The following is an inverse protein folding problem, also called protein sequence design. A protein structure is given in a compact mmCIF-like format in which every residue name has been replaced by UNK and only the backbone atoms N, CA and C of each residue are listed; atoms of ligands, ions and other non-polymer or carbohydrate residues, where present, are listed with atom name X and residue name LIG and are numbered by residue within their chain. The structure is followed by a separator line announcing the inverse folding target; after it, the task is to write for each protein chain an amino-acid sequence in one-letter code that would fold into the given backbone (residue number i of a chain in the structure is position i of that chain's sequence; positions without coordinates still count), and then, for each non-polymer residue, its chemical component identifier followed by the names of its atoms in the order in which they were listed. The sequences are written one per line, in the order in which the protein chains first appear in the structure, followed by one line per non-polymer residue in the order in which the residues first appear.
data_IF_539409129884
#
_entry.id   IF_539409129884
#
_cell.length_a   1.000
_cell.length_b   1.000
_cell.length_c   1.000
_cell.angle_alpha   90.00
_cell.angle_beta   90.00
_cell.angle_gamma   90.00
#
_symmetry.space_group_name_H-M   'P 1'
#
loop_
_entity.id
_entity.type
_entity.pdbx_description
1 polymer ?
#
# COMPACT_ATOMS: atom_id res chain seq x y z
N UNK A 1 -8.83 -16.22 -5.72
CA UNK A 1 -10.35 -15.52 -5.85
C UNK A 1 -10.07 -15.37 -4.64
N UNK A 2 -10.67 -14.22 -4.02
CA UNK A 2 -10.83 -13.40 -2.97
C UNK A 2 -11.97 -14.49 -2.23
N UNK A 3 -11.79 -15.38 -1.16
CA UNK A 3 -12.70 -17.00 -0.63
C UNK A 3 -14.04 -16.56 -0.61
N UNK A 4 -14.69 -15.24 -0.43
CA UNK A 4 -16.12 -14.51 -0.32
C UNK A 4 -16.97 -13.73 -2.22
N UNK A 5 -16.01 -14.01 -3.30
CA UNK A 5 -16.40 -13.04 -4.14
C UNK A 5 -16.51 -11.37 -4.47
N UNK A 6 -15.90 -11.14 -3.15
CA UNK A 6 -15.84 -9.82 -3.26
C UNK A 6 -14.23 -8.84 -3.49
N UNK A 7 -14.26 -7.92 -4.80
CA UNK A 7 -13.16 -6.96 -4.67
C UNK A 7 -13.21 -5.90 -3.35
N UNK A 8 -12.02 -6.08 -3.06
CA UNK A 8 -11.29 -5.19 -1.89
C UNK A 8 -10.76 -4.14 -2.48
N UNK A 9 -11.20 -2.72 -1.85
CA UNK A 9 -10.74 -1.50 -2.39
C UNK A 9 -10.12 -0.62 -1.63
N UNK A 10 -9.42 -0.50 -1.46
CA UNK A 10 -8.42 0.79 -0.52
C UNK A 10 -8.24 1.99 -0.72
N UNK A 11 -8.66 2.83 0.19
CA UNK A 11 -8.45 4.17 -0.21
C UNK A 11 -7.53 4.72 1.10
N UNK A 12 -7.31 5.95 1.26
CA UNK A 12 -6.43 6.72 2.09
C UNK A 12 -7.52 7.90 2.49
N UNK A 13 -7.81 7.99 3.62
CA UNK A 13 -8.44 9.27 4.54
C UNK A 13 -7.47 9.99 5.41
N UNK A 14 -7.74 11.13 5.60
CA UNK A 14 -7.73 12.13 6.88
C UNK A 14 -8.15 12.34 7.93
N UNK A 15 -7.78 12.14 9.25
CA UNK A 15 -6.33 12.39 9.37
C UNK A 15 -5.14 11.76 9.29
N UNK A 16 -4.09 11.64 9.66
CA UNK A 16 -2.83 10.84 9.43
C UNK A 16 -2.20 9.69 8.57
N UNK A 17 -3.21 10.19 7.00
CA UNK A 17 -3.37 9.25 6.89
C UNK A 17 -3.68 7.57 6.35
N UNK A 18 -4.92 7.74 7.13
CA UNK A 18 -5.70 6.56 7.29
C UNK A 18 -5.91 5.94 6.21
N UNK A 19 -5.92 4.51 5.96
CA UNK A 19 -6.38 3.27 5.19
C UNK A 19 -7.46 2.95 5.80
N UNK A 20 -8.20 2.98 4.58
CA UNK A 20 -9.86 3.10 4.51
C UNK A 20 -10.31 1.61 3.59
N UNK A 21 -11.26 0.57 3.51
CA UNK A 21 -11.32 -0.24 2.96
C UNK A 21 -13.29 -0.69 2.23
N UNK A 22 -13.35 -0.50 1.03
CA UNK A 22 -14.24 -1.24 0.56
C UNK A 22 -14.93 -2.44 -0.12
N UNK A 23 -15.96 -2.84 -0.38
CA UNK A 23 -15.65 -3.66 -1.17
C UNK A 23 -16.89 -3.98 -1.52
N UNK A 24 -16.90 -4.76 -2.71
CA UNK A 24 -18.37 -4.83 -3.74
C UNK A 24 -18.09 -6.46 -4.59
N UNK A 25 -19.18 -6.99 -4.93
CA UNK A 25 -19.03 -8.20 -5.69
C UNK A 25 -18.57 -8.18 -6.49
N UNK A 26 -17.92 -8.73 -8.00
CA UNK A 26 -17.64 -8.30 -8.88
C UNK A 26 -18.68 -7.82 -9.98
N UNK A 27 -19.41 -8.86 -9.99
CA UNK A 27 -20.69 -8.49 -10.97
C UNK A 27 -21.43 -7.04 -10.82
N UNK A 28 -21.24 -6.48 -9.56
CA UNK A 28 -21.76 -5.07 -9.13
C UNK A 28 -20.81 -4.19 -8.89
N UNK A 29 -19.78 -4.03 -9.83
CA UNK A 29 -18.68 -3.57 -9.44
C UNK A 29 -18.92 -2.06 -9.79
N UNK A 30 -19.11 -1.82 -10.79
CA UNK A 30 -19.83 -0.68 -11.52
C UNK A 30 -21.11 0.25 -11.25
N UNK A 31 -21.92 -0.82 -9.94
CA UNK A 31 -22.72 -0.44 -9.11
C UNK A 31 -22.67 0.41 -8.19
N UNK A 32 -22.20 1.63 -8.12
CA UNK A 32 -21.86 2.16 -6.72
C UNK A 32 -22.76 1.83 -5.23
N UNK A 33 -23.97 1.87 -5.51
CA UNK A 33 -24.81 1.67 -4.52
C UNK A 33 -25.04 0.11 -3.82
N UNK A 34 -23.98 -0.76 -4.33
CA UNK A 34 -24.02 -1.87 -3.93
C UNK A 34 -22.72 -1.78 -3.10
N UNK A 35 -22.01 -1.18 -3.23
CA UNK A 35 -20.53 -0.68 -2.24
C UNK A 35 -20.69 -0.71 -0.86
N UNK A 36 -19.59 -1.37 -0.32
CA UNK A 36 -19.84 -1.75 1.16
C UNK A 36 -18.84 -0.93 1.88
N UNK A 37 -19.35 0.49 2.75
CA UNK A 37 -18.01 0.84 3.24
C UNK A 37 -17.60 0.06 4.85
N UNK A 38 -16.53 -0.24 5.16
CA UNK A 38 -16.29 -1.01 6.97
C UNK A 38 -16.25 0.40 7.68
N UNK A 39 -17.02 0.36 8.84
CA UNK A 39 -17.27 1.44 9.51
C UNK A 39 -16.53 1.22 11.24
N UNK A 40 -15.59 -0.39 11.09
CA UNK A 40 -14.77 -0.47 11.87
C UNK A 40 -15.67 -1.72 12.94
N UNK A 41 -17.04 -1.89 13.01
CA UNK A 41 -17.26 -3.05 13.55
C UNK A 41 -18.67 -3.71 12.17
N UNK A 42 -19.11 -2.80 11.15
CA UNK A 42 -19.77 -3.89 9.86
C UNK A 42 -19.28 -2.84 8.47
N UNK A 43 -20.17 -3.39 7.64
CA UNK A 43 -20.31 -3.24 6.15
C UNK A 43 -21.31 -1.93 6.24
N UNK A 44 -21.55 -0.62 5.94
CA UNK A 44 -22.61 -0.09 5.66
C UNK A 44 -22.44 0.72 4.42
N UNK A 45 -23.36 1.56 3.78
CA UNK A 45 -23.39 2.23 2.83
C UNK A 45 -22.89 3.40 2.75
N UNK A 46 -22.74 3.76 3.92
CA UNK A 46 -22.51 5.45 3.86
C UNK A 46 -20.67 5.44 4.10
N UNK A 47 -20.12 5.92 2.88
CA UNK A 47 -18.80 5.82 2.76
C UNK A 47 -17.93 6.77 4.05
N UNK A 48 -18.85 8.09 4.54
CA UNK A 48 -18.15 9.07 5.07
C UNK A 48 -17.87 8.46 6.80
N UNK A 49 -18.33 7.29 7.05
CA UNK A 49 -18.14 6.16 8.10
C UNK A 49 -17.29 5.24 8.00
N UNK A 50 -16.55 5.42 7.22
CA UNK A 50 -15.26 4.34 7.04
C UNK A 50 -14.36 4.54 8.21
N UNK A 51 -13.60 3.85 8.59
CA UNK A 51 -13.12 3.91 9.66
C UNK A 51 -11.68 3.02 9.43
N UNK A 52 -10.74 4.14 9.92
CA UNK A 52 -9.30 3.70 9.37
C UNK A 52 -8.90 2.51 10.04
N UNK A 53 -8.09 1.47 9.31
CA UNK A 53 -7.67 0.19 9.53
C UNK A 53 -6.19 -0.06 9.44
N UNK A 54 -5.63 0.89 9.12
CA UNK A 54 -4.05 1.10 9.29
C UNK A 54 -3.74 2.85 9.56
N UNK A 55 -2.72 3.37 10.13
CA UNK A 55 -2.29 4.84 9.84
C UNK A 55 -0.89 4.97 9.27
N UNK A 56 -0.83 6.22 8.84
CA UNK A 56 0.59 6.75 8.06
C UNK A 56 0.78 5.53 6.56
N UNK A 57 -0.19 5.61 6.17
CA UNK A 57 -0.26 4.84 4.64
C UNK A 57 0.06 5.84 3.90
N UNK A 58 0.79 5.49 2.45
CA UNK A 58 0.96 6.43 1.35
C UNK A 58 -0.21 5.65 0.43
N UNK A 59 -0.52 7.56 -0.70
CA UNK A 59 -1.67 6.96 -1.35
C UNK A 59 -1.39 6.16 -2.32
N UNK A 60 0.20 5.85 -2.74
CA UNK A 60 -0.02 4.68 -3.63
C UNK A 60 0.61 3.55 -2.39
N UNK A 61 -0.39 1.94 -2.65
CA UNK A 61 0.11 1.42 -1.41
C UNK A 61 -0.47 0.31 -2.69
N UNK A 62 -0.30 -1.24 -1.83
CA UNK A 62 -0.53 -2.39 -1.95
C UNK A 62 -1.47 -3.53 -0.45
N UNK A 63 -2.22 -3.81 -0.88
CA UNK A 63 -2.63 -4.45 -0.17
C UNK A 63 -3.08 -6.04 -0.68
N UNK A 64 -2.56 -6.66 -0.42
CA UNK A 64 -2.64 -8.52 -0.93
C UNK A 64 -3.15 -9.66 -0.48
N UNK A 65 -3.86 -10.24 -0.82
CA UNK A 65 -3.61 -11.65 0.16
C UNK A 65 -2.49 -12.48 -0.13
N UNK A 66 -1.99 -12.91 0.92
CA UNK A 66 -1.17 -13.93 1.11
C UNK A 66 -1.32 -15.20 0.34
N UNK A 67 -0.50 -15.86 -0.12
CA UNK A 67 -0.59 -17.16 -0.92
C UNK A 67 -0.42 -18.17 0.23
N UNK A 68 -0.65 -18.49 0.96
CA UNK A 68 -0.62 -19.23 2.21
C UNK A 68 -1.51 -20.15 2.58
N UNK A 69 -3.02 -19.53 2.27
CA UNK A 69 -4.36 -19.84 2.25
C UNK A 69 -4.80 -19.43 3.64
N UNK A 70 -4.14 -18.60 4.27
CA UNK A 70 -4.71 -18.20 5.49
C UNK A 70 -5.52 -17.42 5.57
N UNK A 71 -6.09 -16.86 4.12
CA UNK A 71 -7.06 -15.55 3.99
C UNK A 71 -6.23 -13.87 4.50
N UNK A 72 -5.43 -14.12 5.23
CA UNK A 72 -4.79 -12.92 5.47
C UNK A 72 -4.06 -11.93 4.69
N UNK A 73 -3.69 -10.88 4.89
CA UNK A 73 -3.29 -9.80 3.72
C UNK A 73 -2.06 -9.17 3.97
N UNK A 74 -1.49 -9.11 3.18
CA UNK A 74 -0.01 -8.03 3.23
C UNK A 74 -0.34 -6.59 2.94
N UNK A 75 0.02 -5.66 3.60
CA UNK A 75 0.14 -4.12 3.35
C UNK A 75 1.57 -4.18 2.78
N UNK A 76 1.97 -2.91 2.25
CA UNK A 76 3.00 -2.58 2.27
C UNK A 76 2.83 -1.24 1.60
N UNK A 77 3.26 -0.12 1.88
CA UNK A 77 3.75 1.42 1.93
C UNK A 77 4.67 2.42 2.25
N UNK A 78 4.82 2.88 1.62
CA UNK A 78 5.69 3.89 2.30
C UNK A 78 5.02 4.76 3.39
N UNK A 79 5.72 5.57 4.66
CA UNK A 79 5.21 6.16 5.37
C UNK A 79 4.99 7.34 5.43
N UNK A 80 4.00 8.13 5.27
CA UNK A 80 3.31 9.86 5.42
C UNK A 80 3.59 9.61 3.70
N UNK A 81 3.19 8.75 2.51
CA UNK A 81 3.58 9.10 1.29
C UNK A 81 5.44 9.27 0.69
N UNK A 82 5.73 10.07 1.22
CA UNK A 82 7.14 10.46 0.73
C UNK A 82 8.42 10.35 1.40
N UNK A 83 8.25 9.74 3.31
CA UNK A 83 9.08 9.31 4.16
C UNK A 83 10.22 8.47 3.37
N UNK A 84 11.37 8.55 3.87
CA UNK A 84 12.59 7.22 3.32
C UNK A 84 12.04 5.72 3.50
N UNK A 85 11.12 5.61 4.68
CA UNK A 85 11.01 4.36 5.52
C UNK A 85 9.89 3.36 4.73
N UNK A 86 10.23 2.16 4.07
CA UNK A 86 9.25 1.34 3.78
C UNK A 86 8.62 0.76 4.98
N UNK A 87 7.20 0.32 4.86
CA UNK A 87 6.45 -0.51 6.11
C UNK A 87 5.67 -1.66 5.47
N UNK A 88 5.76 -2.75 6.21
CA UNK A 88 4.83 -3.79 5.93
C UNK A 88 3.58 -3.92 7.04
N UNK A 89 2.90 -4.32 6.96
CA UNK A 89 1.79 -4.86 8.15
C UNK A 89 1.23 -5.73 7.77
N UNK A 90 0.88 -6.52 8.17
CA UNK A 90 -0.16 -8.00 8.09
C UNK A 90 -1.46 -7.51 8.57
N UNK A 91 -2.84 -8.16 8.15
CA UNK A 91 -3.63 -8.05 8.88
C UNK A 91 -4.06 -9.42 8.70
N UNK A 92 -5.08 -9.57 10.16
CA UNK A 92 -6.06 -10.96 9.91
C UNK A 92 -6.77 -11.01 8.59
N UNK A 93 -7.65 -9.87 8.52
CA UNK A 93 -8.79 -10.49 6.95
C UNK A 93 -8.04 -9.00 6.24
N UNK A 94 -9.03 -8.63 5.07
CA UNK A 94 -9.08 -7.73 4.09
C UNK A 94 -9.02 -6.39 5.01
N UNK A 95 -10.01 -6.63 6.21
CA UNK A 95 -10.83 -4.63 6.88
C UNK A 95 -9.62 -4.99 8.10
N UNK A 96 -8.79 -6.00 8.46
CA UNK A 96 -8.04 -6.16 9.56
C UNK A 96 -8.79 -7.37 10.43
N UNK A 97 -8.24 -7.10 12.12
CA UNK A 97 -7.08 -5.84 12.20
C UNK A 97 -5.92 -6.31 11.75
N UNK A 98 -5.03 -5.57 11.78
CA UNK A 98 -3.47 -5.36 10.83
C UNK A 98 -2.78 -5.34 11.91
N UNK A 99 -1.88 -6.00 12.54
CA UNK A 99 -0.74 -5.96 13.33
C UNK A 99 0.25 -4.84 13.12
N UNK A 100 0.79 -4.42 14.29
CA UNK A 100 1.97 -3.54 14.24
C UNK A 100 2.60 -3.42 13.05
N UNK A 101 2.95 -2.22 12.15
CA UNK A 101 3.75 -1.92 11.43
C UNK A 101 5.19 -2.04 11.30
N UNK A 102 6.03 -2.89 10.16
CA UNK A 102 7.34 -3.04 10.31
C UNK A 102 7.83 -2.44 9.33
N UNK A 103 9.06 -1.82 9.99
CA UNK A 103 9.79 -0.90 9.08
C UNK A 103 10.70 -2.31 8.31
N UNK A 104 10.86 -2.28 6.77
CA UNK A 104 11.71 -3.02 6.52
C UNK A 104 12.78 -3.00 5.46
N UNK A 105 12.64 -1.44 4.95
CA UNK A 105 13.95 -0.89 4.05
C UNK A 105 13.82 0.57 4.66
N UNK A 106 15.23 1.14 4.26
CA UNK A 106 14.88 2.79 4.33
C UNK A 106 15.65 3.32 3.37
N UNK A 107 15.29 4.04 2.29
CA UNK A 107 15.53 4.15 1.38
C UNK A 107 16.98 5.31 0.70
N UNK A 108 17.95 4.66 0.16
CA UNK A 108 19.49 5.08 0.25
C UNK A 108 19.53 6.58 -0.32
N UNK A 109 18.43 6.57 -1.64
CA UNK A 109 18.76 7.43 -3.05
C UNK A 109 18.40 8.92 -1.76
N UNK A 110 17.89 9.48 -1.07
CA UNK A 110 17.80 10.79 -0.31
C UNK A 110 18.98 11.16 0.17
N UNK A 111 20.10 10.14 0.22
CA UNK A 111 21.58 10.41 0.59
C UNK A 111 22.39 10.97 -0.35
N UNK A 112 22.07 10.75 -1.80
CA UNK A 112 22.46 10.93 -3.07
C UNK A 112 22.69 12.65 -3.29
N UNK A 113 21.42 13.53 -2.84
CA UNK A 113 21.44 14.42 -3.37
C UNK A 113 19.78 14.98 -2.45
N UNK A 114 20.53 16.63 -1.63
CA UNK A 114 19.00 16.87 -1.38
C UNK A 114 17.62 16.55 -1.57
N UNK A 115 18.00 17.09 -2.85
CA UNK A 115 16.61 16.99 -3.79
C UNK A 115 16.15 15.66 -3.87
N UNK A 116 16.54 14.59 -3.78
CA UNK A 116 15.99 13.69 -3.83
C UNK A 116 14.98 13.16 -2.79
N UNK A 117 13.76 12.70 -3.15
CA UNK A 117 13.14 11.96 -2.37
C UNK A 117 12.03 10.76 -3.02
N UNK A 118 11.79 9.53 -2.30
CA UNK A 118 11.64 8.60 -2.60
C UNK A 118 10.12 8.22 -1.83
N UNK A 119 9.17 7.15 -2.82
CA UNK A 119 7.34 7.23 -3.13
C UNK A 119 7.17 6.30 -3.78
N UNK A 120 6.04 6.37 -3.36
CA UNK A 120 4.93 5.09 -3.74
C UNK A 120 5.89 3.12 -3.82
N UNK A 121 6.06 3.38 -2.85
CA UNK A 121 6.18 1.54 -2.15
C UNK A 121 5.13 0.89 -2.78
N UNK A 122 5.38 -0.31 -3.35
CA UNK A 122 3.97 -1.47 -3.43
C UNK A 122 4.66 -2.78 -3.57
N UNK A 123 3.93 -3.86 -3.16
CA UNK A 123 4.65 -4.65 -3.27
C UNK A 123 3.90 -5.79 -4.38
N UNK A 124 4.39 -6.85 -5.14
CA UNK A 124 4.25 -7.69 -6.01
C UNK A 124 4.42 -9.20 -6.20
N UNK A 125 3.47 -9.66 -4.98
CA UNK A 125 3.07 -10.89 -4.66
C UNK A 125 3.26 -11.92 -5.44
N UNK A 126 2.85 -11.99 -6.48
CA UNK A 126 2.24 -12.65 -7.72
C UNK A 126 3.73 -12.73 -8.17
N UNK A 127 4.88 -12.00 -8.10
CA UNK A 127 6.17 -12.03 -8.84
C UNK A 127 7.28 -12.66 -7.94
N UNK A 128 6.50 -12.26 -6.30
CA UNK A 128 7.70 -13.38 -5.65
C UNK A 128 7.74 -14.34 -5.52
N UNK A 129 8.81 -15.26 -4.65
CA UNK A 129 9.06 -16.49 -4.66
C UNK A 129 8.57 -16.72 -3.32
N UNK A 130 8.44 -18.30 -3.39
CA UNK A 130 8.26 -18.48 -1.82
C UNK A 130 9.02 -17.80 -0.53
N UNK A 131 8.63 -17.68 0.54
CA UNK A 131 9.31 -17.03 1.13
C UNK A 131 9.83 -15.44 1.07
N UNK A 132 9.62 -14.77 -0.14
CA UNK A 132 9.86 -13.65 -0.37
C UNK A 132 8.76 -12.55 -0.90
N UNK A 133 9.35 -11.15 -0.23
CA UNK A 133 8.11 -9.93 -0.84
C UNK A 133 9.25 -9.24 -1.99
N UNK A 134 9.25 -9.39 -3.08
CA UNK A 134 9.32 -8.13 -4.25
C UNK A 134 8.81 -6.55 -3.84
N UNK A 135 9.02 -5.96 -3.37
CA UNK A 135 8.90 -4.36 -3.50
C UNK A 135 9.39 -3.76 -4.69
N UNK A 136 8.65 -2.57 -5.27
CA UNK A 136 9.22 -0.97 -5.92
C UNK A 136 9.00 -0.22 -5.12
N UNK A 137 9.87 0.62 -5.52
CA UNK A 137 9.71 1.86 -4.62
C UNK A 137 10.29 3.06 -5.71
N UNK A 138 10.19 4.43 -6.13
CA UNK A 138 10.29 5.25 -7.44
C UNK A 138 11.36 6.47 -6.22
N UNK A 139 12.10 7.02 -7.40
CA UNK A 139 12.59 7.79 -6.62
C UNK A 139 12.28 9.24 -7.46
N UNK A 140 12.27 9.90 -7.37
CA UNK A 140 12.25 11.25 -8.07
C UNK A 140 12.65 13.01 -7.02
N UNK A 141 13.13 13.94 -7.63
CA UNK A 141 13.57 14.94 -7.28
C UNK A 141 12.54 16.74 -7.02
N UNK A 142 12.65 17.15 -6.28
CA UNK A 142 11.90 18.16 -5.90
C UNK A 142 12.54 19.37 -7.31
N UNK A 143 13.65 19.42 -7.28
CA UNK A 143 13.95 20.21 -9.28
C UNK A 143 14.36 18.95 -10.33
N UNK A 144 13.30 18.55 -10.19
CA UNK A 144 12.80 17.60 -11.40
C UNK A 144 13.77 17.81 -12.41
N UNK A 145 13.82 19.08 -13.88
CA UNK A 145 14.01 19.85 -14.95
C UNK A 145 15.24 19.33 -14.88
N UNK A 146 16.18 19.80 -13.88
CA UNK A 146 17.26 19.78 -13.64
C UNK A 146 17.81 18.43 -13.36
N UNK A 147 17.80 17.93 -12.27
CA UNK A 147 17.79 16.69 -11.81
C UNK A 147 18.00 15.43 -12.85
N UNK A 148 16.93 15.13 -13.57
CA UNK A 148 17.01 14.08 -14.68
C UNK A 148 17.99 14.38 -16.16
N UNK A 149 18.41 16.03 -16.38
CA UNK A 149 19.73 15.86 -17.10
C UNK A 149 20.91 15.11 -16.71
N UNK A 150 21.22 15.21 -14.91
CA UNK A 150 22.64 14.94 -14.60
C UNK A 150 22.33 12.96 -13.84
N UNK A 151 21.12 13.00 -13.35
CA UNK A 151 20.98 11.47 -13.09
C UNK A 151 19.40 11.52 -13.95
N UNK A 152 19.97 10.71 -15.26
CA UNK A 152 18.96 10.25 -16.07
C UNK A 152 17.99 9.04 -15.10
N UNK A 153 18.74 8.30 -14.36
CA UNK A 153 18.30 6.71 -13.77
C UNK A 153 17.69 6.86 -12.88
N UNK A 154 17.19 8.27 -12.27
CA UNK A 154 16.58 8.15 -11.28
C UNK A 154 15.04 8.13 -10.82
N UNK A 155 14.56 8.26 -12.72
CA UNK A 155 13.19 8.42 -13.17
C UNK A 155 12.86 6.64 -13.17
N UNK A 156 13.02 5.84 -12.45
CA UNK A 156 13.00 4.65 -12.68
C UNK A 156 12.46 3.84 -10.73
N UNK A 157 11.85 2.43 -11.11
CA UNK A 157 11.40 1.81 -10.15
C UNK A 157 12.40 1.23 -9.64
N UNK A 158 12.90 1.36 -8.02
CA UNK A 158 14.28 0.87 -7.22
C UNK A 158 12.95 -0.56 -7.02
N UNK A 159 14.21 -1.87 -6.97
CA UNK A 159 13.33 -3.00 -6.50
C UNK A 159 14.37 -3.35 -5.07
N UNK A 160 13.69 -3.89 -4.50
CA UNK A 160 13.88 -4.51 -2.64
C UNK A 160 13.22 -6.19 -2.66
N UNK A 161 14.00 -6.90 -2.27
CA UNK A 161 13.13 -8.55 -1.69
C UNK A 161 13.82 -8.52 -0.40
N UNK A 162 12.24 -8.32 0.28
CA UNK A 162 12.21 -8.67 1.78
C UNK A 162 11.88 -10.37 2.20
N UNK A 163 12.86 -10.93 2.85
CA UNK A 163 12.57 -12.21 3.13
C UNK A 163 11.69 -12.39 4.72
N UNK A 164 10.38 -13.32 4.59
CA UNK A 164 9.76 -14.30 5.70
C UNK A 164 9.63 -15.25 5.88
#
# INVERSE_FOLDING_TARGET
MPKNGYIYVYGVKSPNSQLVVARVKDIDFEDFTKWGFWDGAKWGTDINKCAGILEHVSNEMSVSFMNDGSGRVIATYQYDSNKPDIYVAVGGTPNGPFFPAKKVWHTPEIYEDIDFYTYNAKAYPHLSKPGELLISYNVNAFDFARKITIHPHHLRPRFITVKY
#
